data_IF_141758568702
#
_entry.id   IF_141758568702
#
_cell.length_a   1.000
_cell.length_b   1.000
_cell.length_c   1.000
_cell.angle_alpha   90.00
_cell.angle_beta   90.00
_cell.angle_gamma   90.00
#
_symmetry.space_group_name_H-M   'P 1'
#
loop_
_entity.id
_entity.type
_entity.pdbx_description
1 polymer ?
#
# COMPACT_ATOMS: atom_id res chain seq x y z
N UNK A 1 -30.86 9.78 -60.79
CA UNK A 1 -29.94 9.38 -62.16
C UNK A 1 -29.30 8.05 -61.90
N UNK A 2 -28.97 7.59 -60.62
CA UNK A 2 -27.67 6.79 -60.00
C UNK A 2 -28.30 5.90 -59.26
N UNK A 3 -27.36 5.02 -59.04
CA UNK A 3 -27.89 3.46 -58.48
C UNK A 3 -28.28 2.18 -59.67
N UNK A 4 -28.09 2.10 -60.83
CA UNK A 4 -28.44 0.95 -61.65
C UNK A 4 -27.18 -0.07 -62.00
N UNK A 5 -25.99 0.83 -62.27
CA UNK A 5 -24.56 -0.39 -62.23
C UNK A 5 -24.77 -0.98 -61.00
N UNK A 6 -24.11 -2.28 -61.51
CA UNK A 6 -24.10 -2.93 -60.10
C UNK A 6 -22.82 -2.58 -59.25
N UNK A 7 -21.81 -2.50 -59.93
CA UNK A 7 -20.39 -1.53 -59.37
C UNK A 7 -20.47 -0.33 -58.54
N UNK A 8 -21.60 0.33 -58.98
CA UNK A 8 -21.92 1.42 -58.02
C UNK A 8 -22.77 1.14 -56.87
N UNK A 9 -23.70 -0.02 -56.52
CA UNK A 9 -24.28 -0.71 -55.84
C UNK A 9 -23.29 -1.30 -54.87
N UNK A 10 -22.51 -2.45 -55.44
CA UNK A 10 -21.04 -3.04 -54.87
C UNK A 10 -20.70 -1.81 -54.09
N UNK A 11 -20.34 -0.55 -54.39
CA UNK A 11 -19.04 0.58 -53.70
C UNK A 11 -20.29 0.97 -52.74
N UNK A 12 -21.72 0.61 -53.06
CA UNK A 12 -22.35 1.17 -51.97
C UNK A 12 -22.16 0.39 -50.73
N UNK A 13 -22.90 -1.25 -51.00
CA UNK A 13 -22.32 -1.93 -49.74
C UNK A 13 -21.12 -2.04 -49.40
N UNK A 14 -19.81 -1.60 -50.09
CA UNK A 14 -18.76 -1.74 -49.11
C UNK A 14 -19.10 -0.91 -48.46
N UNK A 15 -19.21 0.74 -48.56
CA UNK A 15 -19.29 1.48 -47.64
C UNK A 15 -20.33 1.37 -46.32
N UNK A 16 -21.58 0.41 -46.44
CA UNK A 16 -21.92 0.42 -45.74
C UNK A 16 -21.35 -0.81 -44.43
N UNK A 17 -20.61 -1.81 -45.03
CA UNK A 17 -19.86 -2.44 -43.95
C UNK A 17 -18.47 -1.52 -43.48
N UNK A 18 -18.24 -1.11 -43.99
CA UNK A 18 -16.93 0.10 -43.43
C UNK A 18 -17.61 1.26 -42.71
N UNK A 19 -18.64 1.30 -42.49
CA UNK A 19 -19.48 1.84 -41.94
C UNK A 19 -19.65 1.17 -40.50
N UNK A 20 -20.19 0.18 -40.32
CA UNK A 20 -20.57 -1.11 -39.26
C UNK A 20 -18.83 -1.18 -39.32
N UNK A 21 -17.91 -1.83 -39.58
CA UNK A 21 -16.52 -1.51 -39.13
C UNK A 21 -16.15 -0.67 -38.37
N UNK A 22 -16.41 0.73 -38.59
CA UNK A 22 -16.12 1.45 -38.16
C UNK A 22 -16.52 1.93 -36.23
N UNK A 23 -17.96 1.62 -36.47
CA UNK A 23 -18.88 1.63 -35.31
C UNK A 23 -18.25 0.36 -34.46
N UNK A 24 -17.96 -1.10 -34.76
CA UNK A 24 -17.08 -1.72 -34.44
C UNK A 24 -16.11 -1.48 -33.43
N UNK A 25 -15.12 -0.63 -34.14
CA UNK A 25 -14.38 0.17 -33.50
C UNK A 25 -14.34 0.66 -32.03
N UNK A 26 -15.14 2.20 -32.74
CA UNK A 26 -15.69 2.68 -31.39
C UNK A 26 -16.27 1.94 -30.19
N UNK A 27 -16.97 0.72 -30.47
CA UNK A 27 -17.33 -0.41 -29.12
C UNK A 27 -15.84 -0.56 -28.80
N UNK A 28 -15.51 -1.08 -29.06
CA UNK A 28 -13.69 -1.33 -28.34
C UNK A 28 -13.45 -0.28 -27.59
N UNK A 29 -13.06 0.65 -27.99
CA UNK A 29 -12.52 1.85 -27.94
C UNK A 29 -13.24 2.51 -26.15
N UNK A 30 -14.49 2.63 -26.49
CA UNK A 30 -15.38 2.89 -25.48
C UNK A 30 -15.30 2.05 -24.70
N UNK A 31 -15.33 1.11 -24.60
CA UNK A 31 -14.91 -0.67 -23.75
C UNK A 31 -13.33 -0.31 -23.05
N UNK A 32 -12.91 -0.10 -23.52
CA UNK A 32 -11.43 0.03 -23.10
C UNK A 32 -10.99 1.23 -22.45
N UNK A 33 -11.83 2.20 -22.50
CA UNK A 33 -11.83 3.67 -21.67
C UNK A 33 -12.46 3.30 -20.39
N UNK A 34 -13.64 2.79 -20.56
CA UNK A 34 -14.70 2.43 -19.82
C UNK A 34 -14.61 1.20 -18.53
N UNK A 35 -13.79 0.24 -18.51
CA UNK A 35 -13.47 -0.74 -18.20
C UNK A 35 -11.85 -0.77 -17.76
N UNK A 36 -11.21 -0.76 -18.34
CA UNK A 36 -9.66 -0.53 -18.73
C UNK A 36 -9.26 0.66 -18.24
N UNK A 37 -9.28 1.42 -19.02
CA UNK A 37 -8.68 2.93 -18.16
C UNK A 37 -9.09 3.50 -16.90
N UNK A 38 -10.45 3.40 -16.93
CA UNK A 38 -11.13 3.90 -15.63
C UNK A 38 -10.62 3.41 -14.48
N UNK A 39 -11.01 1.60 -14.64
CA UNK A 39 -10.58 0.57 -13.42
C UNK A 39 -8.87 0.40 -13.03
N UNK A 40 -8.13 1.01 -13.84
CA UNK A 40 -7.12 1.04 -13.46
C UNK A 40 -6.47 2.17 -12.26
N UNK A 41 -7.24 3.38 -13.23
CA UNK A 41 -7.57 4.44 -12.51
C UNK A 41 -7.91 4.77 -10.82
N UNK A 42 -8.89 4.09 -11.03
CA UNK A 42 -9.76 3.54 -9.78
C UNK A 42 -8.46 2.64 -8.72
N UNK A 43 -8.53 1.62 -9.08
CA UNK A 43 -7.66 0.44 -8.70
C UNK A 43 -6.37 1.29 -7.89
N UNK A 44 -5.83 2.12 -8.95
CA UNK A 44 -4.39 2.85 -8.45
C UNK A 44 -4.71 3.79 -7.49
N UNK A 45 -5.69 4.49 -7.60
CA UNK A 45 -6.47 5.08 -6.80
C UNK A 45 -6.37 5.16 -5.23
N UNK A 46 -7.48 3.63 -4.79
CA UNK A 46 -7.32 2.97 -3.92
C UNK A 46 -6.56 2.45 -3.26
N UNK A 47 -5.70 1.98 -3.84
CA UNK A 47 -4.24 1.05 -3.68
C UNK A 47 -3.08 2.03 -2.92
N UNK A 48 -2.84 3.07 -3.35
CA UNK A 48 -2.34 4.31 -2.95
C UNK A 48 -2.93 4.77 -1.43
N UNK A 49 -3.82 4.90 -1.53
CA UNK A 49 -4.86 5.81 -0.82
C UNK A 49 -4.87 4.68 0.62
N UNK A 50 -4.98 2.79 0.80
CA UNK A 50 -4.60 1.77 1.87
C UNK A 50 -3.05 1.93 2.10
N UNK A 51 -2.37 2.19 0.51
CA UNK A 51 -0.84 2.03 1.17
C UNK A 51 -0.33 2.95 2.06
N UNK A 52 -0.89 4.03 1.97
CA UNK A 52 -0.75 5.15 3.07
C UNK A 52 -1.11 5.11 4.23
N UNK A 53 -2.10 4.83 4.64
CA UNK A 53 -2.91 3.99 5.97
C UNK A 53 -1.84 3.06 6.43
N UNK A 54 -1.62 2.17 5.56
CA UNK A 54 -0.44 0.78 6.34
C UNK A 54 0.56 1.51 6.84
N UNK A 55 1.71 1.87 6.19
CA UNK A 55 2.45 2.83 6.43
C UNK A 55 2.71 4.19 7.35
N UNK A 56 1.51 4.79 7.42
CA UNK A 56 1.09 5.95 8.48
C UNK A 56 0.83 4.97 10.34
N UNK A 57 0.28 3.88 9.86
CA UNK A 57 -0.10 2.66 11.37
C UNK A 57 1.92 2.28 11.42
N UNK A 58 2.23 1.85 10.54
CA UNK A 58 4.03 1.00 10.81
C UNK A 58 4.65 2.58 11.20
N UNK A 59 4.68 3.46 10.74
CA UNK A 59 5.70 4.92 11.60
C UNK A 59 5.22 4.86 12.91
N UNK A 60 3.66 4.86 12.73
CA UNK A 60 3.27 5.29 15.01
C UNK A 60 3.51 4.42 15.66
N UNK A 61 4.02 2.81 15.11
CA UNK A 61 3.78 2.06 15.80
C UNK A 61 5.47 1.70 16.35
N UNK A 62 5.94 2.29 15.51
CA UNK A 62 7.53 2.53 15.50
C UNK A 62 7.82 4.02 16.45
N UNK A 63 6.87 4.45 16.21
CA UNK A 63 7.31 5.30 17.28
C UNK A 63 7.39 5.24 18.68
N UNK A 64 6.05 4.69 18.87
CA UNK A 64 5.37 4.20 20.12
C UNK A 64 6.92 3.87 21.09
N UNK A 65 6.78 2.71 20.38
CA UNK A 65 8.25 1.35 20.48
C UNK A 65 9.67 2.34 21.24
N UNK A 66 10.60 3.10 20.26
CA UNK A 66 10.76 3.96 19.71
C UNK A 66 10.79 4.87 21.42
N UNK A 67 10.11 5.89 21.64
CA UNK A 67 9.31 6.15 22.79
C UNK A 67 9.68 5.57 23.96
N UNK A 68 9.41 4.46 24.10
CA UNK A 68 9.33 3.53 25.36
C UNK A 68 10.33 2.94 25.26
N UNK A 69 11.51 2.72 24.32
CA UNK A 69 12.68 2.41 24.66
C UNK A 69 13.23 3.70 25.23
N UNK A 70 13.42 4.72 25.03
CA UNK A 70 14.11 5.92 25.56
C UNK A 70 13.95 5.93 26.51
N UNK A 71 12.77 6.09 27.01
CA UNK A 71 12.21 6.13 28.68
C UNK A 71 12.82 4.98 29.58
N UNK A 72 13.06 3.80 29.03
CA UNK A 72 13.23 2.57 29.50
C UNK A 72 15.09 3.22 29.45
N UNK A 73 16.01 3.75 28.75
CA UNK A 73 16.99 4.04 28.71
C UNK A 73 17.27 5.18 30.11
N UNK A 74 16.20 6.13 29.69
CA UNK A 74 16.31 7.26 30.89
C UNK A 74 15.82 7.00 32.49
N UNK A 75 14.60 5.71 32.94
CA UNK A 75 14.48 4.87 33.94
C UNK A 75 16.25 4.20 34.29
N UNK A 76 16.98 3.35 33.28
CA UNK A 76 18.26 2.92 33.80
C UNK A 76 19.37 3.99 33.95
N UNK A 77 19.56 4.73 33.45
CA UNK A 77 20.40 6.10 33.27
C UNK A 77 20.45 6.30 35.12
N UNK A 78 18.46 6.84 35.33
CA UNK A 78 18.46 7.55 37.02
C UNK A 78 19.18 6.28 37.90
N UNK A 79 18.77 5.14 37.55
CA UNK A 79 18.70 4.14 38.90
C UNK A 79 20.24 3.81 38.90
N UNK A 80 21.26 3.76 37.40
CA UNK A 80 22.66 3.63 37.61
C UNK A 80 23.08 4.72 38.41
N UNK A 81 23.16 6.10 38.44
CA UNK A 81 23.30 7.42 38.77
C UNK A 81 23.02 6.87 40.75
N UNK A 82 21.48 6.69 40.90
CA UNK A 82 21.23 6.70 42.14
C UNK A 82 21.38 5.82 43.31
N UNK A 83 21.90 4.44 42.60
CA UNK A 83 22.52 3.18 43.31
C UNK A 83 24.27 3.75 43.54
N UNK A 84 24.93 4.77 42.60
CA UNK A 84 26.19 4.93 42.72
C UNK A 84 26.11 5.75 43.85
N UNK A 85 25.23 6.96 44.07
CA UNK A 85 25.58 7.87 45.47
C UNK A 85 24.78 7.11 46.30
N UNK A 86 23.97 5.95 46.09
CA UNK A 86 23.67 5.16 47.40
C UNK A 86 24.71 4.60 48.04
N UNK A 87 25.36 3.99 47.73
CA UNK A 87 27.16 3.04 47.80
C UNK A 87 27.80 4.15 48.03
N UNK A 88 28.31 5.21 47.76
CA UNK A 88 29.16 6.45 48.53
C UNK A 88 28.24 7.17 49.48
N UNK A 89 27.62 7.04 49.66
CA UNK A 89 27.04 7.66 51.09
C UNK A 89 26.93 6.44 51.87
N UNK A 90 26.75 5.26 51.53
CA UNK A 90 27.26 4.23 52.55
C UNK A 90 28.50 4.17 53.33
N UNK A 91 29.27 4.25 52.14
CA UNK A 91 31.25 4.50 52.56
C UNK A 91 31.48 5.63 53.46
N UNK A 92 30.72 6.58 53.17
CA UNK A 92 30.66 7.64 53.83
C UNK A 92 30.12 7.77 55.55
N UNK A 93 29.16 7.01 55.35
CA UNK A 93 28.59 6.60 56.98
C UNK A 93 29.44 5.79 57.35
N UNK A 94 29.85 4.66 57.07
CA UNK A 94 30.59 3.54 57.81
C UNK A 94 31.96 4.69 58.30
N UNK A 95 32.82 5.14 57.37
CA UNK A 95 33.81 6.31 57.84
C UNK A 95 33.62 6.75 59.06
N UNK A 96 32.31 7.62 59.22
CA UNK A 96 31.54 9.01 60.25
C UNK A 96 31.37 7.88 61.36
N UNK A 97 30.76 6.79 60.95
CA UNK A 97 30.41 5.88 62.13
C UNK A 97 31.75 5.52 63.30
N UNK A 98 33.04 5.02 62.50
CA UNK A 98 34.08 4.46 62.49
C UNK A 98 34.99 5.59 63.49
N UNK A 99 34.94 6.90 63.10
CA UNK A 99 35.81 8.50 63.27
C UNK A 99 35.52 8.63 64.56
N UNK A 100 36.36 8.27 65.95
CA UNK A 100 36.15 8.83 67.22
C UNK A 100 36.27 10.12 67.18
N UNK A 101 36.59 11.45 66.56
CA UNK A 101 36.30 12.82 66.49
C UNK A 101 35.58 13.39 66.56
N UNK A 102 34.45 12.56 65.49
CA UNK A 102 33.08 13.07 64.59
C UNK A 102 32.40 13.04 66.12
N UNK A 103 31.42 13.81 66.30
CA UNK A 103 30.22 14.30 67.03
C UNK A 103 29.04 13.43 67.01
N UNK A 104 28.26 13.05 67.61
CA UNK A 104 27.31 12.16 67.57
C UNK A 104 25.98 12.53 66.80
N UNK A 105 26.11 13.89 66.79
CA UNK A 105 24.98 14.81 65.34
C UNK A 105 25.39 14.68 64.27
N UNK A 106 27.01 14.86 63.80
CA UNK A 106 27.39 14.64 62.64
C UNK A 106 27.33 12.91 62.22
N UNK A 107 27.79 11.52 63.00
CA UNK A 107 26.99 10.52 62.59
C UNK A 107 26.20 10.31 62.16
N UNK A 108 24.57 11.09 62.84
CA UNK A 108 23.39 11.21 62.93
C UNK A 108 23.22 11.52 61.56
N UNK A 109 23.70 12.67 61.33
CA UNK A 109 23.38 13.80 60.04
C UNK A 109 24.09 12.40 58.23
N UNK A 110 25.22 11.62 58.73
CA UNK A 110 25.58 10.68 57.75
C UNK A 110 24.46 9.44 57.83
N UNK A 111 24.30 9.08 58.44
CA UNK A 111 22.92 8.32 58.80
C UNK A 111 21.35 8.23 58.16
N UNK A 112 20.93 9.63 57.92
CA UNK A 112 19.96 9.95 57.51
C UNK A 112 20.51 10.33 56.16
N UNK A 113 21.11 10.43 55.27
CA UNK A 113 22.07 11.47 54.17
C UNK A 113 21.81 9.82 53.51
N UNK A 114 22.36 8.72 53.95
CA UNK A 114 22.87 7.33 53.43
C UNK A 114 21.18 6.71 53.34
N UNK A 115 20.45 7.40 54.57
CA UNK A 115 19.33 6.27 54.51
C UNK A 115 18.19 6.70 53.48
N UNK A 116 18.42 7.89 53.21
CA UNK A 116 17.64 8.66 52.03
C UNK A 116 18.41 8.34 50.48
N UNK A 117 19.46 8.15 50.42
CA UNK A 117 20.00 7.85 49.42
C UNK A 117 19.75 6.43 48.79
N UNK A 118 19.66 5.87 49.94
CA UNK A 118 18.89 4.32 49.71
C UNK A 118 17.77 4.20 49.56
N UNK A 119 16.79 4.90 50.09
CA UNK A 119 15.45 4.88 49.84
C UNK A 119 15.38 5.34 47.99
N UNK A 120 15.95 6.45 47.90
CA UNK A 120 16.07 7.11 46.52
C UNK A 120 16.47 6.16 45.40
N UNK A 121 17.48 5.17 45.39
CA UNK A 121 18.12 4.18 44.82
C UNK A 121 16.54 2.97 44.93
N UNK A 122 16.09 3.00 45.55
CA UNK A 122 15.21 1.87 45.43
C UNK A 122 13.84 2.27 45.06
N UNK A 123 13.80 3.39 44.92
CA UNK A 123 12.44 4.03 44.37
C UNK A 123 12.71 4.29 42.75
N UNK A 124 14.06 4.56 41.96
CA UNK A 124 14.69 4.47 40.93
C UNK A 124 14.77 3.09 40.12
N UNK A 125 15.22 2.02 41.18
CA UNK A 125 15.18 0.54 40.94
C UNK A 125 13.66 0.45 40.30
N UNK A 126 12.82 0.49 41.16
CA UNK A 126 11.49 -0.02 41.41
C UNK A 126 10.76 0.57 39.93
N UNK A 127 11.13 1.76 39.37
CA UNK A 127 11.04 2.84 38.69
C UNK A 127 11.26 2.19 36.89
N UNK A 128 12.30 1.38 36.80
CA UNK A 128 13.51 0.63 35.94
C UNK A 128 13.03 -0.39 35.83
N UNK A 129 12.65 -1.10 36.70
CA UNK A 129 11.81 -2.34 36.66
C UNK A 129 10.60 -2.32 36.01
N UNK A 130 9.26 -1.42 36.50
CA UNK A 130 8.07 -1.13 35.46
C UNK A 130 8.19 -0.55 34.50
N UNK A 131 9.59 0.13 34.02
CA UNK A 131 9.79 0.49 32.60
C UNK A 131 10.33 -0.64 31.80
N UNK A 132 11.21 -1.76 32.16
CA UNK A 132 11.59 -2.43 31.71
C UNK A 132 10.20 -3.59 31.30
N UNK A 133 9.39 -4.09 32.20
CA UNK A 133 8.33 -4.87 31.99
C UNK A 133 7.84 -4.37 31.00
N UNK A 134 7.21 -2.90 31.08
CA UNK A 134 6.28 -2.29 29.72
C UNK A 134 6.90 -2.74 28.36
N UNK A 135 8.22 -2.27 28.48
CA UNK A 135 9.37 -1.90 27.20
C UNK A 135 9.50 -3.38 26.51
N UNK A 136 9.21 -4.83 27.48
CA UNK A 136 9.16 -6.06 27.08
C UNK A 136 8.06 -6.85 26.25
N UNK A 137 7.31 -5.92 27.13
CA UNK A 137 5.72 -6.40 26.25
C UNK A 137 5.27 -5.70 25.39
N UNK A 138 5.94 -4.40 25.16
CA UNK A 138 5.21 -3.53 24.23
C UNK A 138 6.02 -4.24 22.63
N UNK A 139 7.52 -4.31 23.27
CA UNK A 139 8.52 -4.74 21.84
C UNK A 139 7.84 -6.51 21.55
N UNK A 140 7.58 -7.37 22.03
CA UNK A 140 6.87 -8.47 22.15
C UNK A 140 5.75 -8.54 21.00
N UNK A 141 4.68 -7.73 21.53
CA UNK A 141 3.42 -7.53 20.55
C UNK A 141 3.94 -6.65 19.52
N UNK A 142 4.76 -5.48 19.37
CA UNK A 142 5.14 -5.31 17.93
C UNK A 142 5.61 -6.08 16.98
N UNK A 143 6.69 -6.92 17.46
CA UNK A 143 7.51 -7.42 16.58
C UNK A 143 6.78 -9.10 16.22
N UNK A 144 6.15 -9.70 17.15
CA UNK A 144 5.19 -10.93 17.10
C UNK A 144 3.66 -10.84 16.43
N UNK A 145 2.79 -9.19 16.48
CA UNK A 145 1.82 -9.15 16.35
C UNK A 145 1.69 -8.02 15.16
N UNK A 146 1.55 -6.35 16.14
CA UNK A 146 1.13 -5.13 15.12
C UNK A 146 2.20 -5.18 13.95
N UNK A 147 3.17 -5.16 14.03
CA UNK A 147 4.13 -4.94 12.72
C UNK A 147 3.91 -6.56 11.68
N UNK A 148 3.50 -7.36 11.89
CA UNK A 148 3.43 -8.56 11.32
C UNK A 148 2.09 -8.10 10.44
N UNK A 149 1.06 -7.77 11.11
CA UNK A 149 -0.59 -7.09 10.39
C UNK A 149 -0.44 -6.37 9.49
N UNK A 150 0.73 -5.28 9.87
CA UNK A 150 0.63 -4.18 8.91
C UNK A 150 1.47 -4.59 7.62
N UNK A 151 2.09 -5.64 7.75
CA UNK A 151 2.82 -6.44 6.67
C UNK A 151 2.22 -7.16 5.45
N UNK A 152 1.32 -8.16 6.50
CA UNK A 152 0.12 -8.94 5.75
C UNK A 152 -0.78 -7.94 4.78
N UNK A 153 -0.88 -7.07 5.47
CA UNK A 153 -1.88 -5.79 4.67
C UNK A 153 -1.53 -5.31 3.73
N UNK A 154 0.01 -4.48 4.17
CA UNK A 154 0.89 -4.36 2.59
C UNK A 154 1.00 -5.85 1.82
N UNK A 155 0.98 -6.84 2.13
CA UNK A 155 1.07 -8.00 1.04
C UNK A 155 -0.42 -8.15 0.39
N UNK A 156 -1.31 -8.00 1.13
CA UNK A 156 -2.62 -8.12 0.11
C UNK A 156 -2.99 -6.71 -0.99
N UNK A 157 -2.21 -5.91 -0.51
CA UNK A 157 -2.32 -4.53 -1.65
C UNK A 157 -1.38 -5.01 -3.01
N UNK A 158 -0.43 -5.78 -2.15
CA UNK A 158 0.25 -5.74 -3.62
C UNK A 158 -0.47 -7.11 -4.38
N UNK A 159 -1.15 -8.32 -4.02
CA UNK A 159 -1.48 -8.93 -4.16
C UNK A 159 -3.21 -8.40 -5.02
N UNK A 160 -3.51 -8.05 -4.22
CA UNK A 160 -4.53 -7.01 -5.21
C UNK A 160 -4.08 -6.13 -6.54
N UNK A 161 -3.15 -5.34 -6.28
CA UNK A 161 -2.26 -4.52 -7.69
C UNK A 161 -1.99 -6.32 -8.93
N UNK A 162 -1.28 -6.83 -8.48
CA UNK A 162 -1.11 -8.46 -9.26
C UNK A 162 -2.41 -8.62 -10.01
N UNK A 163 -3.46 -8.92 -9.31
CA UNK A 163 -4.33 -9.49 -9.60
C UNK A 163 -5.52 -8.90 -10.69
N UNK A 164 -5.55 -7.29 -10.30
CA UNK A 164 -6.15 -6.42 -10.96
C UNK A 164 -5.75 -6.11 -12.33
N UNK A 165 -4.21 -5.90 -12.48
CA UNK A 165 -3.64 -6.14 -13.58
C UNK A 165 -3.88 -6.97 -14.22
N UNK A 166 -3.70 -8.15 -14.20
CA UNK A 166 -3.94 -9.70 -14.72
C UNK A 166 -5.50 -9.51 -15.18
N UNK A 167 -6.74 -9.01 -14.20
CA UNK A 167 -8.22 -9.15 -14.71
C UNK A 167 -7.79 -8.10 -16.16
N UNK A 168 -7.13 -6.64 -16.02
CA UNK A 168 -7.44 -5.90 -17.15
C UNK A 168 -6.64 -5.91 -17.93
N UNK A 169 -5.25 -6.90 -18.50
CA UNK A 169 -5.06 -7.20 -19.27
C UNK A 169 -5.91 -8.30 -20.10
N UNK A 170 -6.86 -9.27 -19.82
CA UNK A 170 -7.57 -10.05 -20.14
C UNK A 170 -9.15 -9.41 -20.31
N UNK A 171 -8.79 -8.32 -19.43
CA UNK A 171 -10.42 -7.62 -19.98
C UNK A 171 -10.12 -6.77 -21.59
N UNK A 172 -9.13 -6.18 -21.56
CA UNK A 172 -8.75 -5.98 -22.74
C UNK A 172 -8.99 -6.63 -23.96
N UNK A 173 -8.37 -7.86 -24.47
CA UNK A 173 -8.55 -9.43 -25.09
C UNK A 173 -9.85 -9.64 -25.31
N UNK A 174 -10.91 -9.31 -24.12
CA UNK A 174 -11.80 -9.52 -24.56
C UNK A 174 -12.67 -8.98 -25.48
N UNK A 175 -12.33 -7.50 -24.92
CA UNK A 175 -12.90 -6.24 -25.57
C UNK A 175 -12.47 -6.49 -26.99
N UNK A 176 -11.48 -7.12 -27.48
CA UNK A 176 -10.77 -6.89 -29.19
C UNK A 176 -11.68 -8.24 -29.61
N UNK A 177 -11.72 -9.44 -28.68
CA UNK A 177 -12.25 -10.60 -28.99
C UNK A 177 -14.01 -10.60 -29.11
N UNK A 178 -14.37 -9.63 -28.56
CA UNK A 178 -16.28 -9.38 -28.63
C UNK A 178 -16.89 -8.91 -30.39
N UNK A 179 -15.76 -7.86 -30.67
CA UNK A 179 -16.21 -7.69 -32.27
C UNK A 179 -15.87 -8.68 -33.33
N UNK A 180 -14.82 -9.22 -33.23
CA UNK A 180 -14.09 -10.26 -33.95
C UNK A 180 -14.97 -10.87 -34.65
N UNK A 181 -16.29 -11.01 -34.38
CA UNK A 181 -16.97 -11.77 -35.42
C UNK A 181 -18.07 -10.94 -35.72
N UNK A 182 -18.26 -9.82 -35.67
CA UNK A 182 -19.25 -8.70 -36.80
C UNK A 182 -17.61 -8.11 -37.49
N UNK A 183 -16.90 -7.94 -37.28
CA UNK A 183 -15.30 -7.71 -38.17
C UNK A 183 -15.41 -8.70 -39.11
N UNK A 184 -15.29 -10.05 -38.95
CA UNK A 184 -15.37 -11.43 -39.90
C UNK A 184 -16.66 -10.70 -41.08
N UNK A 185 -17.73 -10.96 -40.35
CA UNK A 185 -19.05 -10.63 -41.09
C UNK A 185 -18.78 -9.17 -42.09
N UNK A 186 -18.54 -8.44 -41.34
CA UNK A 186 -18.30 -6.88 -42.70
C UNK A 186 -17.62 -7.29 -43.50
N UNK A 187 -16.39 -8.37 -43.41
CA UNK A 187 -15.26 -8.60 -44.13
C UNK A 187 -15.74 -9.42 -45.78
N UNK A 188 -16.59 -10.30 -44.99
CA UNK A 188 -17.43 -11.35 -46.25
C UNK A 188 -18.38 -10.63 -46.62
N UNK A 189 -19.02 -9.82 -46.03
CA UNK A 189 -20.10 -8.53 -46.79
C UNK A 189 -19.23 -7.94 -47.86
N UNK A 190 -17.85 -7.23 -47.82
CA UNK A 190 -16.80 -6.78 -48.67
C UNK A 190 -16.63 -7.73 -49.86
N UNK A 191 -16.58 -8.66 -49.19
CA UNK A 191 -16.12 -9.58 -50.54
C UNK A 191 -17.13 -9.99 -51.50
N UNK A 192 -18.55 -10.24 -51.05
CA UNK A 192 -19.87 -11.06 -51.61
C UNK A 192 -20.53 -9.68 -52.33
N UNK A 193 -19.85 -8.14 -52.02
CA UNK A 193 -20.17 -7.08 -52.92
C UNK A 193 -19.46 -7.02 -54.16
N UNK A 194 -18.03 -7.01 -53.84
CA UNK A 194 -17.25 -7.73 -54.68
C UNK A 194 -17.62 -8.42 -55.93
N UNK A 195 -18.31 -9.68 -55.88
CA UNK A 195 -18.39 -10.97 -56.60
C UNK A 195 -20.01 -10.47 -56.95
N UNK A 196 -20.88 -9.24 -56.37
CA UNK A 196 -21.86 -8.95 -57.14
C UNK A 196 -21.90 -8.20 -58.50
N UNK A 197 -20.54 -7.89 -58.91
CA UNK A 197 -20.12 -6.93 -59.95
C UNK A 197 -20.79 -7.87 -61.06
N UNK A 198 -21.20 -7.41 -62.52
CA UNK A 198 -21.41 -7.66 -63.48
C UNK A 198 -20.82 -6.85 -64.60
N UNK A 199 -19.62 -7.02 -65.25
CA UNK A 199 -18.90 -6.11 -66.43
C UNK A 199 -20.38 -6.15 -68.09
N UNK A 200 -21.07 -7.43 -67.98
CA UNK A 200 -21.67 -7.70 -68.90
C UNK A 200 -23.35 -6.63 -68.76
N UNK A 201 -23.49 -7.00 -67.85
CA UNK A 201 -25.29 -6.57 -66.81
C UNK A 201 -24.98 -5.10 -67.27
N UNK A 202 -23.99 -4.16 -66.80
CA UNK A 202 -23.27 -2.96 -66.22
C UNK A 202 -23.32 -2.78 -67.64
N UNK A 203 -23.01 -2.82 -68.78
CA UNK A 203 -22.46 -2.51 -70.16
C UNK A 203 -23.76 -2.45 -71.12
N UNK A 204 -24.46 -3.43 -70.61
CA UNK A 204 -25.79 -3.66 -71.15
C UNK A 204 -26.93 -2.60 -71.08
N UNK A 205 -26.93 -2.20 -70.02
CA UNK A 205 -27.58 -1.15 -69.29
C UNK A 205 -27.55 0.43 -70.16
N UNK A 206 -25.51 0.24 -70.14
CA UNK A 206 -25.50 1.52 -71.01
C UNK A 206 -25.94 1.63 -72.71
N UNK A 207 -25.94 0.52 -72.95
CA UNK A 207 -26.55 0.50 -74.47
C UNK A 207 -27.99 0.59 -74.39
N UNK A 208 -28.87 0.52 -73.31
CA UNK A 208 -30.45 0.67 -73.23
C UNK A 208 -30.69 1.98 -72.85
N UNK A 209 -29.64 3.15 -72.78
CA UNK A 209 -29.71 4.14 -71.99
C UNK A 209 -29.60 5.25 -73.49
#
# INVERSE_FOLDING_TARGET
MVCRYTSWQAFRNVLKEIGDLAGQREIVAETLQAKVIHGISLLSKNLRDDRKKCLTEGASLTHTLTTQIAALERAKRNYDKSYRDAEKSIENYQKADADLNLSRAEVEKHKHNMTMKCQQSDDSKNEYANQLQKSNKLQQTHYETSLPEVFNRLQEIDEKRTKGIKEFIKSAADAESSVAPIIARCLEGIVKASESIDEKEDSSKVIER
#
